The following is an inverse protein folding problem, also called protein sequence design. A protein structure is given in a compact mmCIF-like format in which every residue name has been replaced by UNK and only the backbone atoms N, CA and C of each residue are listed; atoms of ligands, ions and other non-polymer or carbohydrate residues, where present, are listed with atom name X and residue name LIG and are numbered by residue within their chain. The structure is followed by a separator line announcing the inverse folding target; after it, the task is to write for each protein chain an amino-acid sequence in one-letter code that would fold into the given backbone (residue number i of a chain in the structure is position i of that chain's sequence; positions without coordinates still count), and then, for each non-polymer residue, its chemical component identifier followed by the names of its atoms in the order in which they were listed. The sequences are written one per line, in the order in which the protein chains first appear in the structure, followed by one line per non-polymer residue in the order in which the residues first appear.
data_IF_005238185069
#
_entry.id   IF_005238185069
#
_cell.length_a   1.000
_cell.length_b   1.000
_cell.length_c   1.000
_cell.angle_alpha   90.00
_cell.angle_beta   90.00
_cell.angle_gamma   90.00
#
_symmetry.space_group_name_H-M   'P 1'
#
loop_
_entity.id
_entity.type
_entity.pdbx_description
1 polymer ?
#
# COMPACT_ATOMS: atom_id res chain seq x y z
N UNK A 1 -0.98 32.39 9.91
CA UNK A 1 0.09 31.64 9.03
C UNK A 1 -0.52 30.24 9.65
N UNK A 2 -1.19 29.44 8.39
CA UNK A 2 -1.38 28.21 8.64
C UNK A 2 -0.26 27.32 8.64
N UNK A 3 -0.31 26.40 9.75
CA UNK A 3 0.12 24.99 9.54
C UNK A 3 0.09 24.08 8.47
N UNK A 4 0.26 24.11 7.27
CA UNK A 4 0.08 23.08 6.67
C UNK A 4 0.40 21.66 7.44
N UNK A 5 -0.62 20.86 7.74
CA UNK A 5 -0.81 20.01 7.81
C UNK A 5 0.40 18.52 6.44
N UNK A 6 1.26 18.35 7.15
CA UNK A 6 2.01 17.14 6.14
C UNK A 6 1.66 15.56 6.54
N UNK A 7 0.98 15.04 5.08
CA UNK A 7 0.51 13.32 5.29
C UNK A 7 1.97 13.15 5.88
N UNK A 8 1.79 11.42 6.05
CA UNK A 8 2.39 10.03 6.36
C UNK A 8 2.18 9.43 4.86
N UNK A 9 2.84 8.27 4.69
CA UNK A 9 2.57 7.58 3.49
C UNK A 9 1.68 6.92 3.56
N UNK A 10 1.09 6.55 4.75
CA UNK A 10 -0.50 6.03 5.26
C UNK A 10 -1.48 7.11 4.94
N UNK A 11 -1.14 7.72 5.12
CA UNK A 11 -2.47 9.19 4.89
C UNK A 11 -2.59 9.08 3.22
N UNK A 12 -1.37 9.16 2.89
CA UNK A 12 -1.43 9.69 1.08
C UNK A 12 -2.01 8.04 0.50
N UNK A 13 -1.52 6.81 1.28
CA UNK A 13 -1.92 5.39 0.66
C UNK A 13 -3.55 5.72 0.60
N UNK A 14 -4.15 5.43 1.66
CA UNK A 14 -5.70 6.11 1.87
C UNK A 14 -6.44 7.28 0.75
N UNK A 15 -5.89 7.89 0.83
CA UNK A 15 -5.98 9.43 0.10
C UNK A 15 -6.27 9.04 -1.60
N UNK A 16 -5.35 8.19 -1.94
CA UNK A 16 -5.07 7.98 -3.38
C UNK A 16 -5.26 6.60 -3.60
N UNK A 17 -5.95 5.37 -2.60
CA UNK A 17 -6.18 4.59 -3.06
C UNK A 17 -5.52 3.54 -3.32
N UNK A 18 -3.93 3.73 -3.25
CA UNK A 18 -2.79 2.96 -3.82
C UNK A 18 -2.22 2.44 -2.38
N UNK A 19 -1.46 1.27 -2.95
CA UNK A 19 -0.60 0.86 -1.83
C UNK A 19 0.69 1.60 -1.11
N UNK A 20 0.93 1.53 0.22
CA UNK A 20 2.50 2.40 0.94
C UNK A 20 3.49 2.12 -0.22
N UNK A 21 3.98 0.74 -0.68
CA UNK A 21 5.07 0.87 -1.97
C UNK A 21 4.61 1.69 -2.83
N UNK A 22 3.59 1.83 -3.56
CA UNK A 22 3.38 2.76 -4.46
C UNK A 22 3.10 4.20 -4.54
N UNK A 23 3.03 4.33 -2.90
CA UNK A 23 2.96 6.04 -2.45
C UNK A 23 4.78 6.32 -2.12
N UNK A 24 5.59 5.14 -1.99
CA UNK A 24 6.81 5.43 -1.90
C UNK A 24 7.85 6.02 -3.17
N UNK A 25 6.90 4.84 -3.88
CA UNK A 25 7.77 4.48 -5.55
C UNK A 25 7.33 5.74 -6.00
N UNK A 26 5.92 6.02 -5.80
CA UNK A 26 5.77 7.59 -6.54
C UNK A 26 6.72 8.63 -6.10
N UNK A 27 6.64 8.91 -4.99
CA UNK A 27 7.41 9.96 -4.39
C UNK A 27 9.55 9.20 -4.80
N UNK A 28 9.72 8.74 -4.68
CA UNK A 28 11.24 8.27 -5.44
C UNK A 28 11.34 8.98 -6.86
N UNK A 29 10.08 8.31 -7.21
CA UNK A 29 10.34 8.91 -8.83
C UNK A 29 10.10 10.36 -9.13
N UNK A 30 10.03 10.96 -8.02
CA UNK A 30 9.47 12.13 -8.39
C UNK A 30 8.33 12.81 -8.67
N UNK A 31 7.20 12.02 -8.93
CA UNK A 31 6.00 12.21 -9.24
C UNK A 31 5.33 13.05 -8.75
N UNK A 32 5.26 12.82 -6.92
CA UNK A 32 4.39 13.37 -6.11
C UNK A 32 5.86 13.90 -4.85
N UNK A 33 5.74 15.24 -4.82
CA UNK A 33 6.87 15.73 -4.27
C UNK A 33 6.64 15.53 -2.45
N UNK A 34 8.10 14.81 -2.30
CA UNK A 34 8.16 14.23 -0.89
C UNK A 34 9.17 14.96 0.08
N UNK A 35 8.88 15.51 1.26
CA UNK A 35 10.02 16.26 1.88
C UNK A 35 10.45 14.96 2.93
N UNK A 36 11.74 15.21 3.23
CA UNK A 36 12.57 13.85 4.43
C UNK A 36 12.35 14.40 5.46
N UNK A 37 11.51 14.64 6.78
CA UNK A 37 11.62 15.30 8.25
C UNK A 37 12.58 14.07 8.84
N UNK A 38 13.72 14.74 9.61
CA UNK A 38 14.37 13.78 9.99
C UNK A 38 15.26 12.89 9.24
N UNK A 39 15.66 13.08 8.30
CA UNK A 39 16.27 12.74 6.98
C UNK A 39 15.61 11.24 6.81
N UNK A 40 14.70 10.48 7.63
CA UNK A 40 14.22 9.12 7.53
C UNK A 40 12.69 9.04 6.81
N UNK A 41 12.09 10.37 7.80
CA UNK A 41 10.25 10.46 7.00
C UNK A 41 10.02 11.00 6.00
N UNK A 42 9.14 10.37 5.06
CA UNK A 42 8.48 11.36 4.15
C UNK A 42 7.16 11.37 4.40
N UNK A 43 6.88 12.72 4.02
CA UNK A 43 6.07 14.18 4.33
C UNK A 43 5.30 14.12 3.54
N UNK A 44 4.38 14.44 3.19
CA UNK A 44 3.90 15.11 1.80
C UNK A 44 2.58 16.18 1.95
N UNK A 45 2.72 16.79 1.39
CA UNK A 45 1.85 17.86 1.15
C UNK A 45 0.28 17.56 0.71
N UNK A 46 -0.31 18.12 1.59
CA UNK A 46 -1.71 17.65 1.21
C UNK A 46 -2.56 18.04 -0.13
N UNK A 47 -2.10 19.29 -0.45
CA UNK A 47 -2.55 20.17 -1.80
C UNK A 47 -1.97 19.34 -2.94
N UNK A 48 -0.67 19.06 -2.96
CA UNK A 48 0.10 18.49 -4.12
C UNK A 48 -0.52 16.61 -4.09
N UNK A 49 -0.59 16.20 -3.25
CA UNK A 49 -1.41 14.59 -3.36
C UNK A 49 -2.95 15.22 -3.85
N UNK A 50 -3.75 16.08 -3.87
CA UNK A 50 -4.73 16.39 -4.23
C UNK A 50 -4.83 16.96 -5.45
N UNK A 51 -4.00 17.95 -5.87
CA UNK A 51 -3.53 17.96 -7.65
C UNK A 51 -3.18 16.66 -8.21
N UNK A 52 -2.32 15.94 -7.98
CA UNK A 52 -2.31 15.04 -8.62
C UNK A 52 -3.46 13.59 -8.24
N UNK A 53 -4.34 13.41 -7.31
CA UNK A 53 -5.62 12.83 -7.78
C UNK A 53 -6.75 13.64 -8.83
N UNK A 54 -6.46 14.83 -8.79
CA UNK A 54 -7.30 15.40 -9.98
C UNK A 54 -7.07 15.41 -11.05
N UNK A 55 -5.70 15.10 -11.52
CA UNK A 55 -5.07 14.87 -12.58
C UNK A 55 -5.18 13.56 -13.31
N UNK A 56 -4.78 12.57 -12.19
CA UNK A 56 -5.29 11.22 -12.91
C UNK A 56 -7.11 10.79 -12.95
N UNK A 57 -7.77 11.84 -12.22
CA UNK A 57 -9.08 12.02 -12.09
C UNK A 57 -9.62 12.22 -13.52
N UNK A 58 -9.00 13.04 -14.25
CA UNK A 58 -8.44 13.93 -15.52
C UNK A 58 -8.73 12.64 -16.70
N UNK A 59 -7.61 12.17 -16.18
CA UNK A 59 -7.12 11.26 -17.65
C UNK A 59 -7.84 9.64 -17.20
N UNK A 60 -7.98 9.63 -16.09
CA UNK A 60 -9.19 8.43 -15.92
C UNK A 60 -10.26 8.19 -16.76
N UNK A 61 -11.11 9.24 -17.74
CA UNK A 61 -11.77 8.99 -18.52
C UNK A 61 -11.83 8.20 -19.89
N UNK A 62 -10.87 7.68 -20.22
CA UNK A 62 -10.57 7.10 -21.75
C UNK A 62 -9.09 5.70 -21.44
N UNK A 63 -8.66 5.53 -20.54
CA UNK A 63 -7.91 4.14 -21.10
C UNK A 63 -7.57 3.58 -19.94
N UNK A 64 -8.34 2.57 -19.37
CA UNK A 64 -8.03 1.20 -18.80
C UNK A 64 -7.41 0.81 -17.23
N UNK A 65 -8.90 -0.26 -16.58
CA UNK A 65 -8.94 -1.32 -17.13
C UNK A 65 -7.62 -2.13 -16.79
N UNK A 66 -6.88 -2.53 -15.78
CA UNK A 66 -6.35 -3.43 -15.45
C UNK A 66 -6.09 -3.14 -13.85
N UNK A 67 -6.72 -3.89 -13.04
CA UNK A 67 -6.94 -5.18 -12.79
C UNK A 67 -8.35 -5.62 -12.07
N UNK A 68 -9.58 -5.50 -12.67
CA UNK A 68 -11.02 -6.11 -12.15
C UNK A 68 -10.66 -7.43 -11.54
N UNK A 69 -9.88 -7.30 -10.08
CA UNK A 69 -10.74 -8.32 -9.14
C UNK A 69 -10.63 -7.67 -7.87
N UNK A 70 -11.48 -6.89 -7.49
CA UNK A 70 -11.68 -5.85 -6.45
C UNK A 70 -11.48 -6.97 -5.26
N UNK A 71 -11.22 -8.18 -5.09
CA UNK A 71 -11.62 -9.86 -4.01
C UNK A 71 -10.65 -9.99 -4.11
N UNK A 72 -9.60 -10.50 -5.51
CA UNK A 72 -8.15 -11.11 -5.74
C UNK A 72 -7.00 -10.21 -4.77
N UNK A 73 -7.36 -8.74 -5.64
CA UNK A 73 -6.21 -7.60 -5.26
C UNK A 73 -5.94 -7.52 -3.58
N UNK A 74 -6.79 -7.78 -2.50
CA UNK A 74 -7.10 -7.51 -1.59
C UNK A 74 -6.57 -8.82 -0.63
N UNK A 75 -7.09 -10.18 -1.08
CA UNK A 75 -6.20 -11.04 -0.94
C UNK A 75 -4.75 -11.29 -1.06
N UNK A 76 -4.33 -11.20 -2.07
CA UNK A 76 -2.92 -10.85 -2.43
C UNK A 76 -1.73 -9.94 -1.26
N UNK A 77 -2.87 -8.86 -1.16
CA UNK A 77 -2.03 -7.94 -0.24
C UNK A 77 -1.88 -8.56 1.28
N UNK A 78 -2.73 -9.34 1.85
CA UNK A 78 -3.19 -10.23 2.50
C UNK A 78 -2.20 -11.42 3.02
N UNK A 79 -2.51 -12.00 1.85
CA UNK A 79 -1.06 -13.09 1.55
C UNK A 79 0.35 -12.79 1.67
N UNK A 80 0.78 -11.39 1.11
CA UNK A 80 1.99 -10.81 1.18
C UNK A 80 2.56 -10.20 2.47
N UNK A 81 1.48 -9.80 3.25
CA UNK A 81 1.85 -9.17 4.69
C UNK A 81 1.49 -9.96 5.72
N UNK A 82 1.00 -11.59 5.25
CA UNK A 82 0.81 -12.49 6.16
C UNK A 82 1.58 -13.66 6.05
N UNK A 83 2.73 -13.42 5.25
CA UNK A 83 3.35 -14.68 4.59
C UNK A 83 3.94 -15.44 5.73
N UNK A 84 4.52 -14.95 7.18
CA UNK A 84 4.71 -15.65 8.23
C UNK A 84 3.64 -16.39 9.19
N UNK A 85 2.79 -15.78 8.82
CA UNK A 85 1.87 -17.12 9.76
C UNK A 85 1.12 -17.69 9.34
N UNK A 86 1.12 -17.51 7.35
CA UNK A 86 0.79 -18.66 6.51
C UNK A 86 1.76 -20.29 6.90
N UNK A 87 2.73 -19.51 6.68
CA UNK A 87 4.38 -20.26 6.57
C UNK A 87 3.98 -21.19 8.24
N UNK A 88 4.08 -20.20 9.38
CA UNK A 88 3.64 -21.02 10.76
C UNK A 88 2.16 -21.76 10.92
N UNK A 89 1.01 -21.46 9.95
CA UNK A 89 0.36 -22.61 9.71
C UNK A 89 0.39 -23.71 9.66
N UNK A 90 0.99 -23.60 8.27
CA UNK A 90 1.14 -25.02 7.66
C UNK A 90 2.25 -25.46 8.35
N UNK A 91 3.39 -25.19 9.08
CA UNK A 91 4.48 -25.89 10.18
C UNK A 91 3.39 -26.65 11.46
N UNK A 92 2.62 -25.87 11.79
CA UNK A 92 1.41 -26.75 13.19
C UNK A 92 0.50 -26.96 12.51
N UNK A 93 0.18 -27.34 11.24
CA UNK A 93 -0.50 -28.41 10.54
C UNK A 93 0.09 -29.47 10.22
N UNK A 94 1.83 -29.38 9.64
CA UNK A 94 2.29 -30.90 9.54
C UNK A 94 2.43 -31.30 10.60
N UNK A 95 3.27 -30.69 12.05
CA UNK A 95 3.08 -31.27 12.96
C UNK A 95 2.23 -32.14 13.59
N UNK A 96 1.01 -31.54 13.44
CA UNK A 96 -0.46 -32.26 14.06
C UNK A 96 -0.92 -32.90 13.40
N UNK A 97 -0.54 -33.45 12.09
CA UNK A 97 -0.79 -34.65 11.24
C UNK A 97 0.44 -35.96 11.58
N UNK A 98 1.41 -34.48 11.40
CA UNK A 98 1.99 -36.14 12.37
C UNK A 98 2.39 -36.71 13.66
N UNK A 99 1.99 -36.13 14.77
CA UNK A 99 0.87 -36.05 16.02
C UNK A 99 -0.01 -37.23 15.81
N UNK A 100 -1.14 -36.97 14.83
CA UNK A 100 -2.40 -37.65 14.78
C UNK A 100 -2.07 -39.24 13.86
N UNK A 101 -1.04 -38.99 13.12
CA UNK A 101 -0.95 -40.33 12.15
C UNK A 101 0.42 -41.20 13.20
N UNK A 102 0.88 -40.73 13.77
CA UNK A 102 2.30 -41.30 15.38
C UNK A 102 1.45 -41.83 15.75
N UNK A 103 0.15 -41.67 16.15
CA UNK A 103 -0.42 -42.75 17.52
C UNK A 103 -1.62 -43.38 16.85
#
# INVERSE_FOLDING_TARGET
MAEEKLLTVREVSILLHISEKEAMDLAENGTIPAYKVGGVYLRFKKDQVLELKKAKRGLHSKHELHENNPITGKLADFFYFNDFYIIAGLIIIVLLVIIFRGY
#
